data_IF_804545607117
#
_entry.id   IF_804545607117
#
_cell.length_a   1.000
_cell.length_b   1.000
_cell.length_c   1.000
_cell.angle_alpha   90.00
_cell.angle_beta   90.00
_cell.angle_gamma   90.00
#
_symmetry.space_group_name_H-M   'P 1'
#
loop_
_entity.id
_entity.type
_entity.pdbx_description
1 polymer ?
#
# COMPACT_ATOMS: atom_id res chain seq x y z
N UNK A 1 16.24 4.90 -12.79
CA UNK A 1 16.51 5.20 -11.38
C UNK A 1 15.62 5.59 -10.28
N UNK A 2 16.33 5.26 -8.55
CA UNK A 2 14.87 5.21 -8.05
C UNK A 2 13.68 6.76 -7.10
N UNK A 3 15.07 7.65 -7.40
CA UNK A 3 14.36 9.10 -7.44
C UNK A 3 12.71 9.31 -8.29
N UNK A 4 12.43 8.91 -9.66
CA UNK A 4 11.34 8.73 -9.90
C UNK A 4 10.16 8.16 -9.65
N UNK A 5 10.65 6.75 -9.56
CA UNK A 5 9.94 5.90 -8.55
C UNK A 5 9.30 6.57 -7.03
N UNK A 6 10.48 7.35 -6.35
CA UNK A 6 9.65 7.81 -5.32
C UNK A 6 9.20 8.66 -5.00
N UNK A 7 9.15 9.70 -6.58
CA UNK A 7 8.34 10.59 -6.34
C UNK A 7 7.07 10.17 -7.17
N UNK A 8 7.00 9.36 -7.39
CA UNK A 8 5.40 8.46 -7.88
C UNK A 8 5.13 7.73 -6.52
N UNK A 9 5.39 7.64 -5.64
CA UNK A 9 4.94 7.24 -3.87
C UNK A 9 3.78 7.87 -3.45
N UNK A 10 3.01 6.71 -2.58
CA UNK A 10 1.60 7.36 -2.23
C UNK A 10 1.77 8.65 -1.36
N UNK A 11 2.61 9.32 -1.42
CA UNK A 11 2.42 10.18 -0.72
C UNK A 11 1.86 11.49 -1.51
N UNK A 12 2.21 11.93 -2.83
CA UNK A 12 1.80 12.74 -3.55
C UNK A 12 0.34 12.64 -4.13
N UNK A 13 -0.48 11.08 -3.42
CA UNK A 13 -1.50 11.07 -4.16
C UNK A 13 -2.68 11.46 -3.71
N UNK A 14 -3.80 12.12 -4.38
CA UNK A 14 -4.51 12.86 -3.71
C UNK A 14 -5.73 11.59 -2.94
N UNK A 15 -6.96 12.69 -2.17
CA UNK A 15 -7.51 11.77 -1.56
C UNK A 15 -8.94 10.91 -2.48
N UNK A 16 -9.04 10.81 -3.44
CA UNK A 16 -9.46 10.27 -4.58
C UNK A 16 -8.85 8.65 -4.72
N UNK A 17 -7.64 8.98 -5.57
CA UNK A 17 -6.83 7.49 -5.54
C UNK A 17 -6.97 6.91 -3.94
N UNK A 18 -6.72 7.78 -3.01
CA UNK A 18 -6.70 6.81 -1.32
C UNK A 18 -7.83 6.10 -1.33
N UNK A 19 -8.87 6.77 -1.23
CA UNK A 19 -10.26 6.12 -1.34
C UNK A 19 -10.59 5.06 -2.45
N UNK A 20 -10.08 4.67 -3.26
CA UNK A 20 -10.12 3.85 -4.33
C UNK A 20 -9.21 2.94 -3.97
N UNK A 21 -7.96 2.98 -3.19
CA UNK A 21 -6.76 1.62 -2.72
C UNK A 21 -7.95 1.46 -1.54
N UNK A 22 -8.33 2.46 -0.60
CA UNK A 22 -9.19 1.65 0.34
C UNK A 22 -10.49 0.54 0.29
N UNK A 23 -11.05 1.02 -0.89
CA UNK A 23 -12.09 0.54 -1.25
C UNK A 23 -11.65 -1.00 -1.73
N UNK A 24 -10.51 -0.86 -2.73
CA UNK A 24 -10.18 -1.85 -3.20
C UNK A 24 -9.63 -3.23 -1.90
N UNK A 25 -9.16 -2.63 -0.93
CA UNK A 25 -8.99 -3.63 -0.24
C UNK A 25 -9.84 -4.55 0.85
N UNK A 26 -10.82 -3.79 1.01
CA UNK A 26 -12.42 -4.83 1.15
C UNK A 26 -12.06 -4.89 2.62
N UNK A 27 -11.52 -3.90 3.23
CA UNK A 27 -11.25 -4.22 5.30
C UNK A 27 -12.43 -4.33 5.33
N UNK A 28 -12.09 -5.35 6.82
CA UNK A 28 -12.91 -5.82 8.07
C UNK A 28 -12.46 -4.97 8.97
N UNK A 29 -13.35 -4.69 9.99
CA UNK A 29 -13.10 -3.86 11.15
C UNK A 29 -12.19 -4.35 12.23
N UNK A 30 -12.11 -5.53 12.22
CA UNK A 30 -11.43 -7.31 13.06
C UNK A 30 -9.88 -7.87 12.03
N UNK A 31 -9.88 -6.94 10.86
CA UNK A 31 -8.26 -7.24 9.47
C UNK A 31 -7.05 -7.48 10.20
N UNK A 32 -6.67 -7.79 10.14
CA UNK A 32 -5.09 -7.75 9.93
C UNK A 32 -4.58 -7.25 8.89
N UNK A 33 -3.93 -6.10 8.42
CA UNK A 33 -3.59 -5.13 6.90
C UNK A 33 -1.65 -5.15 6.85
N UNK A 34 -1.56 -5.43 6.11
CA UNK A 34 0.01 -5.05 6.24
C UNK A 34 0.26 -4.00 5.16
N UNK A 35 0.81 -2.82 5.45
CA UNK A 35 0.68 -1.85 4.40
C UNK A 35 1.84 -1.59 4.14
N UNK A 36 2.66 -1.47 2.66
CA UNK A 36 3.94 -1.51 2.56
C UNK A 36 4.12 -0.26 1.75
N UNK A 37 5.17 1.12 2.23
CA UNK A 37 4.96 2.06 1.45
C UNK A 37 4.02 2.92 1.72
N UNK A 38 2.74 2.70 2.30
CA UNK A 38 1.43 3.25 1.86
C UNK A 38 1.27 4.52 2.74
N UNK A 39 2.22 5.18 3.96
CA UNK A 39 2.36 6.07 4.68
C UNK A 39 1.25 6.50 5.40
N UNK A 40 0.53 7.48 4.50
CA UNK A 40 -0.90 7.76 5.34
C UNK A 40 -2.19 7.04 5.22
N UNK A 41 -2.42 6.15 4.37
CA UNK A 41 -3.03 4.87 3.51
C UNK A 41 -2.85 4.06 5.49
N UNK A 42 -1.89 3.25 5.95
CA UNK A 42 -2.04 3.07 6.96
C UNK A 42 -2.34 3.96 7.90
N UNK A 43 -2.26 4.91 8.54
CA UNK A 43 -3.52 5.74 9.49
C UNK A 43 -5.07 5.54 8.67
N UNK A 44 -5.59 5.76 8.01
CA UNK A 44 -6.71 5.25 7.19
C UNK A 44 -7.11 4.09 7.06
N UNK A 45 -6.47 3.19 7.20
CA UNK A 45 -6.55 1.87 7.28
C UNK A 45 -6.80 1.37 8.98
N UNK A 46 -6.13 2.01 9.88
CA UNK A 46 -5.69 1.95 11.05
C UNK A 46 -7.13 2.10 11.38
N UNK A 47 -7.85 3.21 11.43
CA UNK A 47 -9.09 3.56 11.56
C UNK A 47 -10.07 2.57 11.33
N UNK A 48 -9.87 2.60 9.50
CA UNK A 48 -10.98 1.39 9.26
C UNK A 48 -11.10 -0.38 10.64
N UNK A 49 -9.73 -0.32 10.20
CA UNK A 49 -9.93 -1.47 11.11
C UNK A 49 -9.20 -1.22 12.20
N UNK A 50 -10.11 -1.03 13.27
CA UNK A 50 -10.37 -0.26 14.51
C UNK A 50 -10.09 -1.39 15.40
N UNK A 51 -10.82 -2.91 15.17
CA UNK A 51 -10.44 -3.87 16.14
C UNK A 51 -9.56 -4.87 15.67
N UNK A 52 -9.04 -4.20 14.48
CA UNK A 52 -7.98 -5.53 13.94
C UNK A 52 -6.50 -4.63 14.02
N UNK A 53 -5.40 -5.20 13.13
CA UNK A 53 -3.80 -4.74 13.27
C UNK A 53 -3.57 -4.27 12.07
N UNK A 54 -2.80 -2.96 12.09
CA UNK A 54 -1.95 -2.61 11.06
C UNK A 54 -0.75 -2.81 10.73
N UNK A 55 0.28 -3.48 10.01
CA UNK A 55 1.48 -3.35 10.27
C UNK A 55 1.81 -2.58 8.73
N UNK A 56 2.80 -1.21 9.52
CA UNK A 56 3.17 -0.26 8.35
C UNK A 56 4.28 -0.61 8.04
N UNK A 57 4.97 -0.91 7.07
CA UNK A 57 6.24 -1.13 6.63
C UNK A 57 6.82 0.38 6.11
N UNK A 58 8.22 0.56 6.74
CA UNK A 58 8.70 1.86 6.14
C UNK A 58 10.18 1.65 5.70
N UNK A 59 10.39 2.09 4.90
CA UNK A 59 12.10 1.36 4.93
C UNK A 59 13.01 2.85 5.07
N UNK A 60 11.95 4.05 5.02
CA UNK A 60 13.28 5.30 5.51
C UNK A 60 12.95 5.94 6.97
N UNK A 61 14.15 5.91 8.09
CA UNK A 61 14.04 6.77 8.87
C UNK A 61 13.06 7.89 9.41
N UNK A 62 13.36 8.59 8.67
CA UNK A 62 12.17 10.07 8.28
C UNK A 62 10.76 9.31 8.11
N UNK A 63 10.70 8.16 7.48
CA UNK A 63 8.72 8.04 7.13
C UNK A 63 8.37 7.46 8.05
N UNK A 64 9.38 6.30 9.02
CA UNK A 64 8.75 5.83 10.28
C UNK A 64 8.78 6.78 11.80
N UNK A 65 9.63 7.87 11.34
CA UNK A 65 9.26 9.01 12.51
C UNK A 65 8.08 10.05 12.03
N UNK A 66 7.74 9.86 10.56
CA UNK A 66 6.21 11.05 10.31
C UNK A 66 5.07 9.82 10.85
N UNK A 67 5.22 8.53 10.52
CA UNK A 67 3.90 7.54 11.09
C UNK A 67 4.33 7.32 12.27
N UNK A 68 4.83 7.78 13.33
CA UNK A 68 4.71 7.72 14.67
C UNK A 68 4.36 8.73 14.93
N UNK A 69 4.21 9.96 14.57
CA UNK A 69 3.89 11.09 14.60
C UNK A 69 2.70 11.24 14.38
N UNK A 70 1.80 10.77 13.33
CA UNK A 70 0.84 10.44 13.23
C UNK A 70 0.03 9.42 14.39
N UNK A 71 0.37 8.54 14.27
CA UNK A 71 0.27 7.96 15.16
C UNK A 71 -0.25 8.46 16.40
N UNK A 72 0.95 9.21 17.03
CA UNK A 72 0.34 10.21 18.46
C UNK A 72 -0.57 10.87 18.06
N UNK A 73 -0.76 11.72 17.19
CA UNK A 73 -1.91 12.86 16.76
C UNK A 73 -3.11 12.17 16.61
N UNK A 74 -3.14 10.97 16.11
CA UNK A 74 -4.44 10.43 16.01
C UNK A 74 -4.82 9.50 17.02
N UNK A 75 -3.90 9.22 17.93
CA UNK A 75 -4.17 8.22 19.16
C UNK A 75 -4.19 7.21 18.97
N UNK A 76 -3.87 6.35 18.19
CA UNK A 76 -3.96 5.37 17.23
C UNK A 76 -2.79 4.15 18.26
N UNK A 77 -3.60 2.78 18.25
CA UNK A 77 -3.00 2.10 19.37
C UNK A 77 -3.11 0.41 18.49
N UNK A 78 -3.23 0.60 17.55
CA UNK A 78 -3.45 -0.58 16.60
C UNK A 78 -2.41 -0.80 14.87
N UNK A 79 -1.23 -0.13 15.05
CA UNK A 79 -0.24 0.00 13.74
C UNK A 79 0.65 -0.22 14.52
N UNK A 80 1.62 -1.42 13.97
CA UNK A 80 2.60 -1.80 14.61
C UNK A 80 3.68 -1.26 13.02
N UNK A 81 4.80 -0.31 13.47
CA UNK A 81 5.77 -0.17 12.55
C UNK A 81 6.96 -0.80 12.40
N UNK A 82 7.55 -1.65 11.23
CA UNK A 82 8.48 -2.37 10.60
C UNK A 82 9.22 -1.56 9.86
N UNK A 83 10.58 -1.70 9.32
CA UNK A 83 11.31 -1.13 8.68
C UNK A 83 11.35 -2.19 7.21
N UNK A 84 11.31 -3.33 6.98
CA UNK A 84 11.00 -4.40 5.96
C UNK A 84 10.77 -5.31 6.01
N UNK A 85 10.10 -6.25 5.09
CA UNK A 85 9.27 -7.54 5.44
C UNK A 85 10.24 -8.59 4.61
N UNK A 86 10.45 -9.01 5.83
CA UNK A 86 11.22 -11.07 5.48
C UNK A 86 10.65 -11.81 6.43
N UNK A 87 10.75 -13.14 6.58
CA UNK A 87 10.32 -14.28 7.62
C UNK A 87 10.87 -13.75 8.77
N UNK A 88 11.53 -13.02 9.22
CA UNK A 88 12.40 -13.06 10.70
C UNK A 88 11.43 -11.67 11.18
N UNK A 89 11.39 -10.16 10.07
CA UNK A 89 10.78 -9.82 10.93
C UNK A 89 9.08 -9.49 11.26
N UNK A 90 8.34 -10.51 9.93
CA UNK A 90 6.95 -11.18 10.36
C UNK A 90 6.34 -12.24 10.99
N UNK A 91 8.20 -12.34 11.98
CA UNK A 91 7.89 -13.82 13.08
C UNK A 91 7.05 -14.09 13.99
N UNK A 92 6.56 -12.53 14.78
CA UNK A 92 6.03 -12.24 16.36
C UNK A 92 4.92 -11.59 15.49
N UNK A 93 4.27 -11.14 14.24
CA UNK A 93 2.93 -10.30 14.36
C UNK A 93 2.34 -11.13 13.71
N UNK A 94 1.29 -10.37 13.76
CA UNK A 94 0.05 -11.30 13.61
C UNK A 94 -0.34 -11.34 12.21
N UNK A 95 -0.80 -12.36 11.28
CA UNK A 95 -0.54 -12.83 9.88
C UNK A 95 -1.86 -11.73 9.25
N UNK A 96 -1.36 -10.99 8.05
CA UNK A 96 -2.42 -10.57 7.32
C UNK A 96 -2.89 -11.62 6.33
N UNK A 97 -4.47 -10.97 6.26
CA UNK A 97 -5.31 -11.40 5.09
C UNK A 97 -5.05 -10.57 4.13
N UNK A 98 -4.74 -9.43 4.36
CA UNK A 98 -4.97 -8.06 3.09
C UNK A 98 -3.55 -7.43 3.16
N UNK A 99 -2.91 -6.76 2.05
CA UNK A 99 -1.40 -6.18 1.63
C UNK A 99 -1.65 -5.24 1.00
N UNK A 100 -1.11 -4.32 1.25
CA UNK A 100 -1.41 -3.15 0.35
C UNK A 100 -0.04 -2.87 -0.12
N UNK A 101 0.86 -2.39 -1.12
CA UNK A 101 2.10 -2.33 -1.75
C UNK A 101 2.16 -1.15 -2.45
N UNK A 102 3.52 -0.24 -2.31
CA UNK A 102 4.00 0.74 -3.67
C UNK A 102 4.69 -0.25 -4.10
N UNK A 103 4.85 -0.59 -5.54
CA UNK A 103 5.65 -1.10 -6.71
C UNK A 103 6.88 -1.13 -6.47
N UNK A 104 7.67 -1.83 -6.24
CA UNK A 104 9.33 -1.69 -5.71
C UNK A 104 10.11 -2.58 -6.00
N UNK A 105 11.52 -2.32 -6.48
CA UNK A 105 12.42 -3.76 -6.89
C UNK A 105 12.30 -4.32 -5.50
N UNK A 106 12.20 -4.58 -4.71
CA UNK A 106 11.91 -5.43 -3.71
C UNK A 106 10.12 -6.08 -3.29
N UNK A 107 9.21 -5.99 -4.13
CA UNK A 107 8.46 -6.11 -4.38
C UNK A 107 7.72 -7.38 -4.92
N UNK A 108 8.44 -8.40 -5.26
CA UNK A 108 8.71 -10.09 -5.67
C UNK A 108 8.98 -10.78 -4.38
N UNK A 109 10.09 -10.29 -3.55
CA UNK A 109 10.51 -10.88 -2.37
C UNK A 109 9.62 -10.70 -1.18
N UNK A 110 9.17 -9.58 -1.30
CA UNK A 110 7.67 -9.61 -0.14
C UNK A 110 6.68 -9.76 -0.57
N UNK A 111 6.08 -10.22 -1.65
CA UNK A 111 5.33 -10.75 -1.61
C UNK A 111 5.22 -12.35 -1.87
N UNK A 112 6.15 -12.54 -2.10
CA UNK A 112 6.18 -14.18 -1.61
C UNK A 112 6.25 -14.54 -0.29
N UNK A 113 7.09 -13.66 0.73
CA UNK A 113 7.17 -13.77 2.06
C UNK A 113 5.82 -13.69 2.28
N UNK A 114 5.14 -12.60 2.30
CA UNK A 114 3.72 -12.51 2.64
C UNK A 114 2.41 -13.99 2.24
N UNK A 115 2.92 -14.67 1.02
CA UNK A 115 2.00 -15.91 0.40
C UNK A 115 2.68 -16.95 1.17
N UNK A 116 3.77 -17.09 1.97
CA UNK A 116 4.20 -17.91 2.74
C UNK A 116 3.48 -18.41 3.91
N UNK A 117 3.12 -17.33 4.40
CA UNK A 117 2.41 -16.64 5.75
C UNK A 117 1.08 -17.07 5.45
N UNK A 118 0.72 -16.46 4.68
CA UNK A 118 -1.02 -16.81 4.00
C UNK A 118 -1.12 -16.94 2.73
N UNK A 119 -1.04 -18.38 2.36
CA UNK A 119 -1.48 -18.62 0.82
C UNK A 119 -2.64 -17.65 0.54
N UNK A 120 -3.64 -17.74 0.64
CA UNK A 120 -4.86 -16.70 0.69
C UNK A 120 -4.78 -14.92 0.64
N UNK A 121 -3.75 -14.78 1.09
CA UNK A 121 -3.67 -13.64 1.12
C UNK A 121 -3.90 -12.66 0.11
N UNK A 122 -4.99 -11.29 0.14
CA UNK A 122 -5.11 -10.37 -1.36
C UNK A 122 -4.19 -9.48 -1.10
N UNK A 123 -4.10 -9.07 -2.05
CA UNK A 123 -2.87 -7.60 -2.22
C UNK A 123 -3.94 -6.98 -3.71
N UNK A 124 -3.37 -5.75 -2.86
CA UNK A 124 -3.72 -4.19 -3.53
C UNK A 124 -2.16 -3.59 -4.19
N UNK A 125 -2.33 -3.15 -5.36
CA UNK A 125 -0.57 -3.30 -5.43
C UNK A 125 -0.51 -1.69 -6.22
N UNK A 126 -0.44 -0.75 -6.09
CA UNK A 126 -0.43 0.32 -6.43
C UNK A 126 1.15 0.96 -7.15
N UNK A 127 0.99 1.52 -8.97
CA UNK A 127 2.36 2.05 -9.17
C UNK A 127 1.99 2.86 -10.80
N UNK A 128 2.86 3.84 -10.57
CA UNK A 128 2.62 4.64 -11.77
C UNK A 128 3.71 4.29 -12.97
N UNK A 129 4.56 3.21 -12.87
CA UNK A 129 4.72 2.91 -13.94
C UNK A 129 4.42 2.02 -15.35
N UNK A 130 4.06 2.38 -16.20
CA UNK A 130 3.37 1.04 -17.19
C UNK A 130 3.88 0.16 -17.22
N UNK A 131 5.27 -0.15 -17.18
CA UNK A 131 5.87 -1.52 -17.20
C UNK A 131 5.87 -1.66 -16.30
N UNK A 132 5.69 -1.36 -15.01
CA UNK A 132 5.75 -2.23 -13.98
C UNK A 132 3.95 -2.95 -13.79
N UNK A 133 3.43 -1.95 -14.67
CA UNK A 133 1.70 -2.56 -14.07
C UNK A 133 1.46 -3.34 -15.23
N UNK A 134 2.02 -3.59 -16.45
CA UNK A 134 1.87 -4.67 -17.46
C UNK A 134 2.68 -5.79 -17.43
N UNK A 135 3.48 -5.75 -16.66
CA UNK A 135 4.54 -7.03 -15.93
C UNK A 135 3.61 -7.50 -14.67
N UNK A 136 2.82 -6.82 -13.57
CA UNK A 136 2.12 -7.38 -12.93
C UNK A 136 1.55 -8.53 -13.06
N UNK A 137 0.65 -9.31 -13.69
CA UNK A 137 0.11 -10.30 -14.16
C UNK A 137 0.59 -11.65 -14.23
N UNK A 138 1.53 -11.30 -15.07
CA UNK A 138 2.69 -12.51 -15.30
C UNK A 138 3.36 -12.81 -13.74
N UNK A 139 4.02 -11.55 -12.87
CA UNK A 139 4.29 -11.94 -11.58
C UNK A 139 3.57 -12.77 -10.77
N UNK A 140 2.36 -12.52 -10.75
CA UNK A 140 1.16 -12.76 -10.12
C UNK A 140 1.01 -14.04 -10.77
N UNK A 141 0.81 -14.81 -11.39
CA UNK A 141 0.68 -16.37 -11.81
C UNK A 141 2.05 -16.74 -11.71
N UNK A 142 3.18 -16.48 -11.77
CA UNK A 142 4.41 -17.26 -11.38
C UNK A 142 4.79 -17.28 -9.96
N UNK A 143 3.64 -16.49 -8.99
CA UNK A 143 3.70 -16.67 -7.65
C UNK A 143 2.29 -17.22 -7.06
N UNK A 144 1.66 -17.76 -8.29
CA UNK A 144 0.26 -18.73 -7.60
C UNK A 144 -1.11 -17.72 -7.75
N UNK A 145 -0.95 -16.41 -7.84
CA UNK A 145 -2.00 -15.92 -7.54
C UNK A 145 -3.05 -16.06 -8.78
N UNK A 146 -4.00 -16.03 -8.65
CA UNK A 146 -4.91 -16.85 -9.56
C UNK A 146 -5.78 -15.62 -10.25
N UNK A 147 -6.04 -14.73 -9.89
CA UNK A 147 -7.34 -13.73 -10.64
C UNK A 147 -6.80 -12.22 -9.87
N UNK A 148 -6.48 -11.19 -11.18
CA UNK A 148 -5.81 -10.54 -10.85
C UNK A 148 -6.78 -9.33 -12.10
N UNK A 149 -7.04 -8.04 -11.23
CA UNK A 149 -7.50 -6.93 -12.15
C UNK A 149 -6.32 -5.82 -12.33
N UNK A 150 -6.43 -5.13 -13.87
CA UNK A 150 -5.52 -3.91 -13.73
C UNK A 150 -6.35 -2.96 -14.03
N UNK A 151 -6.07 -1.64 -13.50
CA UNK A 151 -6.87 -0.61 -13.68
C UNK A 151 -6.41 0.47 -13.30
N UNK A 152 -6.44 1.56 -14.36
CA UNK A 152 -6.06 3.21 -14.28
C UNK A 152 -7.03 4.03 -13.82
N UNK A 153 -6.63 4.98 -13.28
CA UNK A 153 -7.42 6.01 -12.85
C UNK A 153 -7.34 7.35 -12.67
N UNK A 154 -7.79 8.13 -13.01
CA UNK A 154 -7.67 9.33 -13.65
C UNK A 154 -8.09 10.31 -12.55
N UNK A 155 -7.30 11.43 -12.13
CA UNK A 155 -8.40 12.21 -11.36
C UNK A 155 -7.88 13.81 -11.87
N UNK A 156 -8.81 14.94 -12.70
CA UNK A 156 -8.13 15.68 -13.11
C UNK A 156 -9.22 16.55 -12.46
N UNK A 157 -8.93 18.09 -12.00
CA UNK A 157 -9.46 18.80 -11.36
C UNK A 157 -9.54 20.25 -12.38
N UNK A 158 -10.76 21.23 -11.79
CA UNK A 158 -11.06 22.26 -12.48
C UNK A 158 -11.14 23.20 -11.63
N UNK A 159 -10.26 24.20 -11.06
CA UNK A 159 -10.16 25.48 -10.76
C UNK A 159 -11.33 26.82 -10.92
N UNK A 160 -11.51 27.15 -10.05
CA UNK A 160 -12.26 28.76 -10.32
C UNK A 160 -11.99 29.65 -11.54
N UNK A 161 -10.94 29.29 -11.83
CA UNK A 161 -10.31 29.92 -13.62
C UNK A 161 -10.83 28.92 -14.80
N UNK A 162 -11.14 28.11 -14.27
CA UNK A 162 -11.71 27.22 -15.37
C UNK A 162 -10.58 26.50 -15.93
N UNK A 163 -9.37 26.21 -15.48
CA UNK A 163 -8.05 25.66 -15.37
C UNK A 163 -7.69 24.38 -15.55
N UNK A 164 -7.69 22.95 -15.94
CA UNK A 164 -7.56 21.55 -15.43
C UNK A 164 -6.17 21.68 -15.06
N UNK A 165 -6.37 20.74 -13.79
CA UNK A 165 -4.53 20.11 -13.73
C UNK A 165 -4.96 18.85 -13.36
N UNK A 166 -4.23 18.24 -14.15
CA UNK A 166 -4.34 16.39 -13.88
C UNK A 166 -3.30 15.68 -13.29
N UNK A 167 -3.76 15.14 -11.99
CA UNK A 167 -2.58 14.21 -11.10
C UNK A 167 -2.02 13.18 -12.03
N UNK A 168 -1.28 12.58 -11.60
CA UNK A 168 0.00 11.50 -12.15
C UNK A 168 -1.60 9.96 -12.24
N UNK A 169 -1.83 9.59 -13.29
CA UNK A 169 -2.76 8.02 -13.25
C UNK A 169 -1.92 7.38 -12.91
N UNK A 170 -2.46 6.80 -11.47
CA UNK A 170 -1.85 5.47 -11.19
C UNK A 170 -2.37 4.51 -11.82
N UNK A 171 -2.09 3.14 -11.57
CA UNK A 171 -2.44 1.62 -11.93
C UNK A 171 -2.54 0.97 -10.61
N UNK A 172 -3.74 0.68 -10.43
CA UNK A 172 -3.63 -0.80 -9.39
C UNK A 172 -4.12 -2.34 -9.77
#
# INVERSE_FOLDING_TARGET
HNTSFSRGSIRYVGSEIRAVILNKMHMASDDTVCIISGESIAVEAALIAGEGTVIAVEYSGNDRRTMEENIEQFGLNNITIIDHVDDESMKELPVPSISMLVASASMEQEIACLLRLNPHMEFVIYTLDFRCAAALPDLFAKLGIGETEVIQITVSRMNAKHTFTAEPAPWL
#
